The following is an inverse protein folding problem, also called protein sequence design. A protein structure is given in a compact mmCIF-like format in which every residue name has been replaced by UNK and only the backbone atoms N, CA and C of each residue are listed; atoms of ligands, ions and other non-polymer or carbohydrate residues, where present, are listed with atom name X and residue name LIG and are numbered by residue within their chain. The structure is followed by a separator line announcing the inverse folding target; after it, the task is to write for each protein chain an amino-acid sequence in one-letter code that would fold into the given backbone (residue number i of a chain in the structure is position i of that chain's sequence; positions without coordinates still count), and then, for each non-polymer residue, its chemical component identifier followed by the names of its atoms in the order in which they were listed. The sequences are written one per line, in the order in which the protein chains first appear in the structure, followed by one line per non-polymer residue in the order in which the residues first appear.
data_IF_424609885563
#
_entry.id   IF_424609885563
#
_cell.length_a   1.000
_cell.length_b   1.000
_cell.length_c   1.000
_cell.angle_alpha   90.00
_cell.angle_beta   90.00
_cell.angle_gamma   90.00
#
_symmetry.space_group_name_H-M   'P 1'
#
loop_
_entity.id
_entity.type
_entity.pdbx_description
1 polymer ?
#
# COMPACT_ATOMS: atom_id res chain seq x y z
N UNK A 1 -1.78 15.31 5.21
CA UNK A 1 -2.19 15.82 3.82
C UNK A 1 -3.54 15.05 3.74
N UNK A 2 -4.00 16.37 3.32
CA UNK A 2 -5.39 16.59 3.45
C UNK A 2 -6.53 17.04 2.29
N UNK A 3 -6.83 16.61 1.37
CA UNK A 3 -7.67 17.39 0.22
C UNK A 3 -7.18 17.63 -0.81
N UNK A 4 -6.49 16.44 -1.23
CA UNK A 4 -5.08 16.53 -2.30
C UNK A 4 -5.95 15.34 -3.60
N UNK A 5 -5.63 16.31 -4.26
CA UNK A 5 -6.64 15.55 -5.37
C UNK A 5 -5.10 15.35 -6.59
N UNK A 6 -4.76 13.71 -6.75
CA UNK A 6 -3.91 13.73 -7.74
C UNK A 6 -4.09 12.64 -9.03
N UNK A 7 -3.58 13.23 -10.01
CA UNK A 7 -4.49 12.60 -11.33
C UNK A 7 -3.32 12.32 -12.29
N UNK A 8 -3.07 11.77 -12.96
CA UNK A 8 -2.11 10.60 -14.07
C UNK A 8 -0.66 10.78 -13.95
N UNK A 9 -0.49 10.78 -12.65
CA UNK A 9 1.30 11.03 -12.38
C UNK A 9 1.92 10.29 -12.53
N UNK A 10 3.42 10.15 -13.18
CA UNK A 10 3.98 9.35 -13.69
C UNK A 10 5.11 8.34 -12.58
N UNK A 11 4.80 9.35 -11.50
CA UNK A 11 5.55 8.74 -10.46
C UNK A 11 4.99 7.07 -10.20
N UNK A 12 6.06 7.10 -9.19
CA UNK A 12 5.51 5.52 -8.50
C UNK A 12 4.33 5.34 -7.69
N UNK A 13 4.10 6.56 -7.09
CA UNK A 13 2.71 6.56 -6.40
C UNK A 13 2.20 8.15 -6.02
N UNK A 14 1.16 7.80 -5.81
CA UNK A 14 0.27 9.65 -5.76
C UNK A 14 0.98 9.94 -4.54
N UNK A 15 0.80 9.14 -3.60
CA UNK A 15 1.19 9.93 -2.38
C UNK A 15 3.10 8.82 -1.78
N UNK A 16 4.16 9.14 -2.38
CA UNK A 16 5.39 8.54 -1.88
C UNK A 16 5.84 9.05 -0.38
N UNK A 17 5.77 7.70 0.44
CA UNK A 17 6.59 8.53 1.39
C UNK A 17 8.04 7.25 1.92
N UNK A 18 8.89 7.97 1.40
CA UNK A 18 10.48 7.19 1.91
C UNK A 18 11.31 8.06 3.20
N UNK A 19 11.11 7.87 4.03
CA UNK A 19 11.95 8.22 5.05
C UNK A 19 13.04 8.09 4.61
N UNK A 20 14.42 9.60 4.88
CA UNK A 20 15.50 9.10 4.56
C UNK A 20 15.83 9.15 2.96
N UNK A 21 14.79 8.59 2.03
CA UNK A 21 15.07 9.01 0.43
C UNK A 21 16.24 8.47 0.09
N UNK A 22 17.15 8.74 -0.71
CA UNK A 22 18.36 7.83 -1.22
C UNK A 22 19.41 8.02 -0.29
N UNK A 23 19.88 8.73 0.96
CA UNK A 23 20.14 9.23 1.93
C UNK A 23 20.47 8.09 3.19
N UNK A 24 20.98 7.73 3.51
CA UNK A 24 21.64 6.65 4.74
C UNK A 24 21.41 7.39 5.94
N UNK A 25 20.38 8.72 6.02
CA UNK A 25 20.39 9.16 7.48
C UNK A 25 18.82 8.58 7.81
N UNK A 26 19.73 7.75 9.47
CA UNK A 26 18.09 7.67 10.15
C UNK A 26 17.57 9.12 10.23
N UNK A 27 16.14 8.31 10.07
CA UNK A 27 14.72 9.13 10.11
C UNK A 27 13.54 8.22 11.02
N UNK A 28 12.61 8.95 11.34
CA UNK A 28 11.71 9.06 11.96
C UNK A 28 10.74 9.21 11.86
N UNK A 29 9.57 8.92 10.87
CA UNK A 29 8.10 9.60 10.61
C UNK A 29 7.28 9.27 11.62
N UNK A 30 6.50 10.36 12.51
CA UNK A 30 5.27 9.91 12.94
C UNK A 30 3.87 10.56 13.01
N UNK A 31 3.37 10.31 13.54
CA UNK A 31 1.38 10.77 13.28
C UNK A 31 1.54 11.21 11.82
N UNK A 32 1.64 10.72 10.72
CA UNK A 32 1.15 10.41 9.36
C UNK A 32 -0.44 10.64 9.25
N UNK A 33 -0.69 11.38 8.53
CA UNK A 33 -2.67 11.25 8.97
C UNK A 33 -2.50 11.81 7.15
N UNK A 34 -2.93 11.29 6.37
CA UNK A 34 -3.73 11.47 4.90
C UNK A 34 -5.31 11.14 4.83
N UNK A 35 -5.96 11.96 4.82
CA UNK A 35 -7.33 12.51 5.17
C UNK A 35 -8.04 13.06 3.77
N UNK A 36 -8.92 12.35 3.56
CA UNK A 36 -9.99 13.04 2.49
C UNK A 36 -9.71 13.22 1.11
N UNK A 37 -8.20 12.01 0.35
CA UNK A 37 -7.64 12.48 -0.67
C UNK A 37 -8.84 11.99 -1.66
N UNK A 38 -8.35 12.48 -3.03
CA UNK A 38 -8.85 11.77 -4.43
C UNK A 38 -7.68 11.26 -5.61
N UNK A 39 -7.78 10.12 -5.44
CA UNK A 39 -6.42 10.04 -6.90
C UNK A 39 -6.85 9.41 -7.65
N UNK A 40 -6.38 9.44 -9.28
CA UNK A 40 -6.94 8.84 -10.04
C UNK A 40 -5.82 8.68 -11.10
N UNK A 41 -5.96 7.32 -11.99
CA UNK A 41 -5.13 7.14 -12.85
C UNK A 41 -3.57 7.08 -12.49
N UNK A 42 -3.64 6.62 -11.16
CA UNK A 42 -1.93 6.48 -11.10
C UNK A 42 -1.50 4.97 -11.07
N UNK A 43 -0.22 4.60 -10.99
CA UNK A 43 0.09 3.33 -10.70
C UNK A 43 0.10 2.80 -9.49
N UNK A 44 0.55 3.22 -8.36
CA UNK A 44 -0.18 3.10 -6.51
C UNK A 44 -0.82 4.48 -6.10
N UNK A 45 -1.98 4.52 -5.32
CA UNK A 45 -2.31 5.45 -4.34
C UNK A 45 -1.31 5.67 -3.70
N UNK A 46 -0.97 5.04 -2.55
CA UNK A 46 0.00 5.29 -1.59
C UNK A 46 1.00 4.26 -1.50
N UNK A 47 2.28 4.80 -1.56
CA UNK A 47 3.49 3.87 -1.12
C UNK A 47 4.36 4.45 -0.37
N UNK A 48 4.28 3.41 1.28
CA UNK A 48 5.33 4.05 2.03
C UNK A 48 6.41 2.95 2.08
N UNK A 49 7.48 3.33 2.05
CA UNK A 49 8.89 2.57 2.17
C UNK A 49 9.74 2.99 2.65
N UNK A 50 10.03 2.09 3.60
CA UNK A 50 10.92 1.93 4.90
C UNK A 50 12.49 1.37 4.74
N UNK A 51 13.45 2.09 4.29
CA UNK A 51 14.61 1.15 4.39
C UNK A 51 15.64 1.28 5.79
N UNK A 52 16.49 0.48 5.99
CA UNK A 52 17.35 0.53 6.96
C UNK A 52 16.89 0.92 8.58
N UNK A 53 16.96 1.81 9.33
CA UNK A 53 17.30 2.53 10.71
C UNK A 53 15.58 3.55 10.39
N UNK A 54 15.42 3.42 9.55
CA UNK A 54 14.23 4.65 9.52
C UNK A 54 13.00 4.14 9.98
N UNK A 55 11.83 4.59 10.75
CA UNK A 55 11.18 3.87 11.44
C UNK A 55 9.87 4.95 11.23
N UNK A 56 8.55 4.32 11.32
CA UNK A 56 7.40 5.02 11.14
C UNK A 56 6.16 4.90 12.39
N UNK A 57 5.90 5.70 13.12
CA UNK A 57 5.11 5.59 14.31
C UNK A 57 3.68 5.18 13.57
N UNK A 58 2.51 6.04 13.33
CA UNK A 58 1.37 6.09 13.41
C UNK A 58 1.16 6.79 12.15
N UNK A 59 0.66 5.68 10.90
CA UNK A 59 0.03 5.67 9.83
C UNK A 59 -1.20 5.98 10.06
N UNK A 60 -2.19 6.84 9.67
CA UNK A 60 -3.50 6.93 9.70
C UNK A 60 -4.17 7.54 7.92
N UNK A 61 -4.88 6.77 7.51
CA UNK A 61 -5.54 6.77 6.04
C UNK A 61 -7.35 6.99 6.29
N UNK A 62 -7.73 7.92 6.03
CA UNK A 62 -9.08 7.93 5.83
C UNK A 62 -9.64 8.33 4.82
N UNK A 63 -11.05 8.25 4.11
CA UNK A 63 -11.43 8.74 3.47
C UNK A 63 -10.91 8.70 2.17
N UNK A 64 -10.37 8.13 1.88
CA UNK A 64 -9.00 7.79 0.24
C UNK A 64 -10.25 6.98 -0.63
N UNK A 65 -10.32 8.40 -1.79
CA UNK A 65 -11.11 7.66 -2.75
C UNK A 65 -10.09 7.54 -3.89
N UNK A 66 -9.87 5.90 -4.18
CA UNK A 66 -9.07 6.03 -5.64
C UNK A 66 -9.66 5.22 -6.61
N UNK A 67 -9.49 6.01 -8.15
CA UNK A 67 -9.66 5.41 -9.52
C UNK A 67 -8.60 4.97 -10.33
N UNK A 68 -9.17 3.65 -11.38
CA UNK A 68 -7.66 3.56 -12.29
C UNK A 68 -6.45 3.34 -11.60
N UNK A 69 -6.37 2.91 -10.43
CA UNK A 69 -4.94 2.15 -10.22
C UNK A 69 -4.39 1.20 -11.33
N UNK A 70 -3.10 1.62 -11.68
CA UNK A 70 -2.71 0.68 -12.89
C UNK A 70 -1.94 -0.51 -12.94
N UNK A 71 -1.39 -0.43 -11.66
CA UNK A 71 -0.03 -1.08 -11.63
C UNK A 71 -0.09 -1.80 -10.20
N UNK A 72 -0.20 -1.03 -9.17
CA UNK A 72 0.14 -1.70 -7.54
C UNK A 72 -0.83 -1.28 -6.57
N UNK A 73 -0.38 -2.22 -5.53
CA UNK A 73 -1.21 -2.33 -4.80
C UNK A 73 -0.73 -1.10 -3.81
N UNK A 74 -1.69 -0.11 -2.81
CA UNK A 74 -1.26 0.26 -1.34
C UNK A 74 -0.46 -0.61 -0.79
N UNK A 75 0.88 0.55 -0.62
CA UNK A 75 1.95 -0.54 0.47
C UNK A 75 2.42 0.52 1.24
N UNK A 76 2.18 -0.34 2.53
CA UNK A 76 3.22 0.23 3.73
C UNK A 76 4.02 -1.09 4.23
N UNK A 77 5.62 -0.81 3.79
CA UNK A 77 6.75 -1.85 3.57
C UNK A 77 7.36 -1.24 4.78
N UNK A 78 8.70 -2.00 5.30
CA UNK A 78 9.52 -2.14 5.63
C UNK A 78 10.70 -3.47 5.57
N UNK A 79 12.27 -2.86 5.02
CA UNK A 79 12.75 -4.01 4.05
C UNK A 79 14.27 -3.90 5.30
N UNK A 80 14.38 -3.03 6.34
CA UNK A 80 15.16 -3.31 7.44
C UNK A 80 14.44 -3.93 8.47
N UNK A 81 14.99 -3.55 9.98
CA UNK A 81 15.31 -4.20 11.31
C UNK A 81 13.75 -3.40 11.63
N UNK A 82 13.39 -2.17 11.54
CA UNK A 82 12.90 -1.22 12.24
C UNK A 82 11.21 -1.24 11.39
N UNK A 83 10.05 -1.42 11.68
CA UNK A 83 8.30 -1.97 11.61
C UNK A 83 8.29 -0.45 11.79
N UNK A 84 7.03 -0.45 11.01
CA UNK A 84 6.16 0.38 11.27
C UNK A 84 5.30 0.18 12.52
N UNK A 85 4.90 1.26 13.25
CA UNK A 85 4.40 0.88 14.98
C UNK A 85 2.83 0.57 14.46
N UNK A 86 2.33 1.79 13.35
CA UNK A 86 0.74 1.19 12.95
C UNK A 86 0.53 2.07 12.12
N UNK A 87 -0.26 0.67 11.32
CA UNK A 87 -1.21 1.49 10.30
C UNK A 87 -2.76 1.06 10.79
N UNK A 88 -3.29 2.22 10.34
CA UNK A 88 -4.76 2.55 10.44
C UNK A 88 -5.27 3.12 8.92
N UNK A 89 -6.59 2.17 8.06
CA UNK A 89 -7.33 2.53 7.43
C UNK A 89 -8.96 2.58 7.31
N UNK A 90 -9.39 3.62 7.45
CA UNK A 90 -11.02 3.83 7.48
C UNK A 90 -11.80 4.42 6.56
N UNK A 91 -12.84 4.17 5.85
CA UNK A 91 -13.64 4.45 4.89
C UNK A 91 -12.97 4.78 3.61
N UNK A 92 -12.21 4.01 3.02
CA UNK A 92 -11.37 3.99 2.25
C UNK A 92 -12.11 3.17 0.78
N UNK A 93 -12.10 3.34 -0.58
CA UNK A 93 -12.55 3.11 -1.99
C UNK A 93 -11.74 2.83 -2.94
N UNK A 94 -11.25 2.05 -3.59
CA UNK A 94 -10.29 2.17 -4.22
C UNK A 94 -10.38 0.90 -5.18
N UNK A 95 -10.53 1.21 -6.48
CA UNK A 95 -10.50 0.72 -7.71
C UNK A 95 -9.28 0.05 -8.35
N UNK A 96 -8.56 -0.24 -8.73
CA UNK A 96 -7.84 -1.23 -9.53
C UNK A 96 -8.04 -1.48 -11.28
N UNK A 97 -7.26 -1.80 -11.96
CA UNK A 97 -6.78 -2.50 -13.17
C UNK A 97 -6.47 -3.84 -13.19
N UNK A 98 -7.00 -4.72 -13.33
CA UNK A 98 -6.50 -5.98 -13.33
C UNK A 98 -5.62 -6.41 -14.24
N UNK A 99 -4.49 -7.52 -13.98
CA UNK A 99 -3.41 -7.79 -14.98
C UNK A 99 -4.03 -9.14 -15.34
N UNK A 100 -4.35 -9.69 -16.44
CA UNK A 100 -4.94 -10.85 -17.23
C UNK A 100 -3.43 -11.59 -17.06
N UNK A 101 -3.07 -12.19 -16.37
CA UNK A 101 -1.65 -12.66 -16.00
C UNK A 101 -1.91 -13.85 -15.09
N UNK A 102 -2.21 -15.26 -16.03
CA UNK A 102 -2.41 -16.46 -14.83
C UNK A 102 -1.20 -17.24 -14.22
N UNK A 103 -0.56 -16.10 -14.66
CA UNK A 103 1.21 -17.66 -14.40
C UNK A 103 1.57 -16.42 -13.20
N UNK A 104 0.83 -15.06 -13.17
CA UNK A 104 1.60 -14.22 -12.38
C UNK A 104 1.47 -14.69 -10.59
N UNK A 105 0.68 -15.65 -9.90
CA UNK A 105 0.56 -15.93 -8.49
C UNK A 105 2.00 -16.73 -8.96
N UNK A 106 2.03 -17.64 -9.39
CA UNK A 106 3.18 -18.71 -8.92
C UNK A 106 4.87 -18.14 -9.31
N UNK A 107 4.74 -17.00 -10.12
CA UNK A 107 5.46 -15.98 -10.14
C UNK A 107 6.29 -15.67 -9.03
N UNK A 108 5.24 -15.19 -8.02
CA UNK A 108 5.98 -14.63 -6.82
C UNK A 108 6.08 -15.62 -5.69
N UNK A 109 5.68 -16.81 -5.92
CA UNK A 109 5.98 -18.19 -4.99
C UNK A 109 7.70 -18.24 -5.00
N UNK A 110 8.02 -18.41 -6.03
CA UNK A 110 9.48 -18.64 -6.16
C UNK A 110 10.40 -17.55 -6.27
N UNK A 111 10.29 -16.15 -6.07
CA UNK A 111 11.34 -14.79 -5.96
C UNK A 111 11.38 -14.22 -4.44
N UNK A 112 12.08 -13.80 -4.33
CA UNK A 112 12.47 -12.84 -2.92
C UNK A 112 11.65 -11.67 -3.42
N UNK A 113 11.34 -11.09 -2.25
CA UNK A 113 10.76 -10.50 -2.41
C UNK A 113 11.31 -8.38 -2.55
N UNK A 114 12.20 -8.35 -2.45
CA UNK A 114 12.99 -7.26 -3.35
C UNK A 114 12.66 -7.66 -4.63
N UNK A 115 12.54 -8.67 -5.68
CA UNK A 115 12.69 -8.36 -6.84
C UNK A 115 11.30 -8.63 -7.51
N UNK A 116 10.41 -7.56 -6.82
CA UNK A 116 8.98 -7.84 -6.93
C UNK A 116 9.09 -6.49 -8.14
N UNK A 117 8.52 -6.64 -9.41
CA UNK A 117 8.14 -5.32 -10.23
C UNK A 117 6.62 -5.14 -9.70
N UNK A 118 5.76 -5.69 -9.39
CA UNK A 118 4.52 -5.75 -8.57
C UNK A 118 4.73 -6.23 -7.55
N UNK A 119 3.52 -6.49 -6.83
CA UNK A 119 3.06 -6.82 -5.36
C UNK A 119 2.43 -8.01 -6.01
N UNK A 120 2.48 -9.47 -5.44
CA UNK A 120 1.63 -10.53 -5.09
C UNK A 120 0.30 -10.39 -4.60
N UNK A 121 0.18 -8.99 -4.56
CA UNK A 121 -1.39 -8.78 -4.53
C UNK A 121 -1.78 -7.55 -5.08
N UNK A 122 -3.49 -7.57 -5.65
CA UNK A 122 -3.57 -6.13 -6.38
C UNK A 122 -4.23 -4.96 -5.80
N UNK A 123 -4.81 -5.28 -4.27
CA UNK A 123 -5.18 -3.87 -3.65
C UNK A 123 -4.50 -3.42 -2.19
N UNK A 124 -4.21 -4.37 -1.32
CA UNK A 124 -3.04 -3.84 -0.14
C UNK A 124 -2.03 -4.88 0.33
N UNK A 125 -0.65 -4.12 0.42
CA UNK A 125 0.72 -5.37 1.03
C UNK A 125 0.72 -4.10 2.18
N UNK A 126 1.21 -5.22 3.04
CA UNK A 126 1.64 -4.49 4.93
C UNK A 126 2.71 -5.60 4.95
N UNK A 127 3.93 -5.13 5.39
CA UNK A 127 5.42 -5.86 5.87
C UNK A 127 5.73 -4.90 6.27
N UNK A 128 6.71 -5.25 7.73
CA UNK A 128 6.81 -5.29 9.12
C UNK A 128 6.43 -4.12 9.58
N UNK A 129 5.14 -4.38 10.02
CA UNK A 129 4.21 -3.81 10.64
C UNK A 129 3.78 -4.52 12.03
N UNK A 130 3.54 -3.37 13.26
CA UNK A 130 3.84 -4.15 14.31
C UNK A 130 1.83 -4.48 14.46
N UNK A 131 1.32 -3.48 13.75
CA UNK A 131 -0.43 -3.52 14.56
C UNK A 131 -1.01 -3.26 12.96
N UNK A 132 -1.39 -3.70 12.25
CA UNK A 132 -2.60 -3.22 10.91
C UNK A 132 -4.14 -3.20 11.23
N UNK A 133 -5.01 -2.03 11.20
CA UNK A 133 -6.46 -1.88 11.45
C UNK A 133 -7.47 -1.01 10.44
N UNK A 134 -7.66 -1.91 9.53
CA UNK A 134 -8.66 -1.65 8.64
C UNK A 134 -9.95 -1.93 8.63
N UNK A 135 -10.72 -0.88 8.45
CA UNK A 135 -12.18 -0.94 8.65
C UNK A 135 -12.92 -0.26 7.46
N UNK A 136 -14.05 -0.94 7.19
CA UNK A 136 -14.49 -0.41 6.31
C UNK A 136 -14.21 0.26 4.68
N UNK A 137 -13.33 -0.55 4.43
CA UNK A 137 -12.29 0.05 3.29
C UNK A 137 -12.81 -1.39 1.47
N UNK A 138 -13.21 -0.82 0.75
CA UNK A 138 -13.41 -1.44 -0.42
C UNK A 138 -12.85 -1.57 -1.03
N UNK A 139 -12.68 -2.67 -1.90
CA UNK A 139 -11.82 -2.98 -2.77
C UNK A 139 -12.24 -3.49 -4.26
N UNK A 140 -12.10 -2.86 -5.19
CA UNK A 140 -12.70 -3.48 -6.66
C UNK A 140 -11.72 -3.55 -7.77
N UNK A 141 -11.91 -4.47 -8.72
CA UNK A 141 -11.09 -4.56 -9.43
C UNK A 141 -11.24 -5.02 -10.73
N UNK A 142 -10.99 -4.29 -11.90
CA UNK A 142 -11.76 -4.03 -13.65
C UNK A 142 -10.62 -4.47 -14.22
N UNK A 143 -12.00 -5.99 -14.93
CA UNK A 143 -10.85 -6.99 -15.53
C UNK A 143 -10.57 -8.27 -14.88
N UNK A 144 -9.80 -9.24 -15.44
CA UNK A 144 -9.12 -10.09 -14.77
C UNK A 144 -7.82 -10.02 -13.98
N UNK A 145 -8.40 -10.68 -12.87
CA UNK A 145 -7.16 -10.78 -12.21
C UNK A 145 -6.64 -11.84 -11.66
N UNK A 146 -5.70 -12.25 -10.98
CA UNK A 146 -5.60 -13.80 -10.50
C UNK A 146 -4.62 -13.42 -9.32
N UNK A 147 -4.20 -12.38 -8.58
CA UNK A 147 -3.44 -12.14 -7.22
C UNK A 147 -4.41 -11.93 -6.18
N UNK A 148 -4.48 -12.38 -5.22
CA UNK A 148 -4.95 -12.05 -3.91
C UNK A 148 -5.31 -10.46 -3.74
N UNK A 149 -6.23 -10.06 -3.01
CA UNK A 149 -6.92 -8.68 -2.78
C UNK A 149 -5.62 -7.69 -2.09
N UNK A 150 -5.09 -8.92 -0.61
CA UNK A 150 -4.28 -8.31 -0.04
C UNK A 150 -3.35 -9.65 0.86
N UNK A 151 -2.05 -8.83 1.25
CA UNK A 151 -1.19 -9.88 1.87
C UNK A 151 -0.36 -8.72 3.08
N UNK A 152 -0.39 -9.90 4.00
CA UNK A 152 0.26 -9.20 5.29
C UNK A 152 1.51 -10.21 5.44
N UNK A 153 2.62 -9.67 5.62
CA UNK A 153 4.01 -10.28 5.60
C UNK A 153 4.35 -9.06 6.88
N UNK A 154 4.86 -10.50 7.69
CA UNK A 154 5.88 -10.53 9.65
C UNK A 154 4.83 -8.92 9.93
N UNK A 155 3.69 -9.24 10.25
CA UNK A 155 2.50 -8.30 10.44
C UNK A 155 2.37 -8.78 11.96
N UNK A 156 2.49 -8.28 13.26
CA UNK A 156 2.59 -8.68 14.67
C UNK A 156 0.85 -8.90 15.15
N UNK A 157 0.25 -7.66 14.91
CA UNK A 157 -1.18 -7.80 14.69
C UNK A 157 -2.20 -7.21 13.25
N UNK A 158 -2.83 -7.92 13.09
CA UNK A 158 -3.95 -7.40 12.17
C UNK A 158 -5.53 -7.54 12.23
N UNK A 159 -6.35 -6.71 11.57
CA UNK A 159 -7.79 -6.60 11.98
C UNK A 159 -7.80 -5.86 10.31
N UNK A 160 -8.61 -7.08 9.12
CA UNK A 160 -8.97 -6.46 8.07
C UNK A 160 -10.49 -6.92 7.63
N UNK A 161 -10.83 -5.67 7.95
CA UNK A 161 -12.56 -5.61 7.90
C UNK A 161 -12.52 -5.08 6.60
N UNK A 162 -12.00 -5.80 5.27
CA UNK A 162 -13.17 -5.68 4.23
C UNK A 162 -14.58 -5.53 3.47
N UNK A 163 -15.00 -4.86 3.65
CA UNK A 163 -16.86 -5.12 3.04
C UNK A 163 -16.59 -5.55 1.81
N UNK A 164 -16.14 -5.22 0.72
CA UNK A 164 -16.38 -5.66 -0.65
C UNK A 164 -15.29 -5.52 -1.32
N UNK A 165 -15.13 -6.99 -1.78
CA UNK A 165 -13.95 -7.19 -3.05
C UNK A 165 -14.44 -7.86 -4.24
N UNK A 166 -14.63 -7.27 -5.03
CA UNK A 166 -15.30 -7.37 -6.74
C UNK A 166 -13.88 -7.77 -7.52
#
# INVERSE_FOLDING_TARGET
FEHITSHRTRSEAAINLEPGGWGKAPGRMDKICILRNKVSYVLTPLCVTLSDDNTMGRLLVEDLEARGITRMALSVKSWGNAPTDCVVMRRCDMEFDGIDDPALPAWFENRPTDQWPVFPVWGMYFRNVKKVDVQDVKLFVKGKEYRKAWMVDNVKKHNLNVVDVR
#
